data_IF_984359049631
#
_entry.id   IF_984359049631
#
_cell.length_a   1.000
_cell.length_b   1.000
_cell.length_c   1.000
_cell.angle_alpha   90.00
_cell.angle_beta   90.00
_cell.angle_gamma   90.00
#
_symmetry.space_group_name_H-M   'P 1'
#
loop_
_entity.id
_entity.type
_entity.pdbx_description
1 polymer ?
#
# COMPACT_ATOMS: atom_id res chain seq x y z
N UNK A 1 -51.89 7.20 -49.15
CA UNK A 1 -50.78 7.03 -48.73
C UNK A 1 -50.14 6.15 -47.63
N UNK A 2 -51.54 6.03 -46.30
CA UNK A 2 -51.18 5.32 -45.29
C UNK A 2 -50.37 3.74 -45.04
N UNK A 3 -51.07 2.94 -46.47
CA UNK A 3 -50.95 1.25 -46.04
C UNK A 3 -49.15 1.35 -46.49
N UNK A 4 -48.70 2.57 -47.18
CA UNK A 4 -47.07 2.22 -47.32
C UNK A 4 -46.32 2.78 -46.13
N UNK A 5 -46.53 3.12 -45.18
CA UNK A 5 -45.66 3.73 -43.85
C UNK A 5 -45.98 3.13 -42.94
N UNK A 6 -46.99 2.02 -42.75
CA UNK A 6 -47.09 1.45 -42.07
C UNK A 6 -46.35 -0.26 -41.87
N UNK A 7 -45.64 -0.53 -43.78
CA UNK A 7 -45.40 -1.85 -43.87
C UNK A 7 -43.62 -1.75 -43.72
N UNK A 8 -43.13 -0.13 -44.11
CA UNK A 8 -41.64 0.22 -43.87
C UNK A 8 -41.80 0.38 -41.91
N UNK A 9 -42.56 0.97 -41.34
CA UNK A 9 -42.03 0.75 -39.81
C UNK A 9 -42.27 -1.01 -39.61
N UNK A 10 -43.30 -1.70 -39.70
CA UNK A 10 -42.96 -3.09 -39.46
C UNK A 10 -41.71 -3.68 -39.67
N UNK A 11 -40.75 -3.37 -40.82
CA UNK A 11 -39.48 -4.27 -41.59
C UNK A 11 -38.35 -3.21 -40.64
N UNK A 12 -38.42 -1.96 -39.95
CA UNK A 12 -37.52 -1.90 -39.15
C UNK A 12 -37.47 -2.38 -37.73
N UNK A 13 -38.81 -2.84 -37.43
CA UNK A 13 -39.04 -3.28 -35.93
C UNK A 13 -38.38 -5.12 -35.96
N UNK A 14 -38.30 -5.39 -36.91
CA UNK A 14 -37.62 -6.85 -37.56
C UNK A 14 -36.04 -6.77 -37.33
N UNK A 15 -35.94 -5.76 -38.15
CA UNK A 15 -34.07 -5.51 -38.19
C UNK A 15 -33.26 -5.17 -36.64
N UNK A 16 -33.81 -4.26 -35.70
CA UNK A 16 -33.62 -3.97 -34.96
C UNK A 16 -33.69 -5.15 -33.77
N UNK A 17 -35.05 -5.98 -33.85
CA UNK A 17 -34.66 -6.95 -32.84
C UNK A 17 -33.77 -8.11 -33.05
N UNK A 18 -33.34 -8.38 -34.58
CA UNK A 18 -32.40 -9.09 -34.83
C UNK A 18 -31.01 -8.40 -34.40
N UNK A 19 -30.54 -7.55 -34.93
CA UNK A 19 -29.66 -6.46 -34.10
C UNK A 19 -29.26 -6.71 -32.80
N UNK A 20 -30.54 -6.50 -31.74
CA UNK A 20 -30.77 -6.75 -30.50
C UNK A 20 -30.07 -7.91 -29.78
N UNK A 21 -30.89 -9.21 -30.96
CA UNK A 21 -30.39 -10.67 -30.60
C UNK A 21 -28.97 -11.07 -30.56
N UNK A 22 -28.34 -10.30 -31.16
CA UNK A 22 -26.91 -10.48 -31.76
C UNK A 22 -25.64 -10.07 -30.60
N UNK A 23 -26.21 -8.62 -30.38
CA UNK A 23 -25.39 -7.65 -30.01
C UNK A 23 -25.71 -8.53 -28.15
N UNK A 24 -27.35 -8.62 -27.70
CA UNK A 24 -27.04 -9.00 -26.00
C UNK A 24 -25.93 -10.36 -26.00
N UNK A 25 -26.27 -11.03 -26.23
CA UNK A 25 -25.11 -12.48 -25.95
C UNK A 25 -23.99 -11.88 -25.92
N UNK A 26 -23.06 -11.45 -27.01
CA UNK A 26 -22.12 -10.71 -26.58
C UNK A 26 -21.52 -9.78 -25.65
N UNK A 27 -22.98 -8.86 -25.11
CA UNK A 27 -22.98 -8.06 -24.21
C UNK A 27 -22.90 -8.48 -22.44
N UNK A 28 -23.56 -9.88 -22.43
CA UNK A 28 -24.17 -10.59 -21.45
C UNK A 28 -22.60 -11.11 -21.62
N UNK A 29 -22.27 -11.91 -22.01
CA UNK A 29 -20.85 -12.51 -21.43
C UNK A 29 -19.67 -11.60 -21.63
N UNK A 30 -19.15 -10.52 -22.17
CA UNK A 30 -18.29 -8.79 -21.71
C UNK A 30 -18.77 -8.68 -19.97
N UNK A 31 -20.05 -8.46 -19.87
CA UNK A 31 -20.58 -7.87 -18.39
C UNK A 31 -20.28 -9.31 -17.61
N UNK A 32 -21.13 -10.42 -17.46
CA UNK A 32 -20.38 -11.46 -16.86
C UNK A 32 -18.80 -11.54 -16.82
N UNK A 33 -18.11 -11.48 -17.55
CA UNK A 33 -16.56 -11.63 -17.47
C UNK A 33 -16.06 -11.40 -16.89
N UNK A 34 -16.51 -9.76 -17.05
CA UNK A 34 -16.17 -9.06 -16.17
C UNK A 34 -16.24 -8.60 -14.61
N UNK A 35 -17.49 -8.91 -14.59
CA UNK A 35 -17.60 -9.31 -12.86
C UNK A 35 -16.85 -11.01 -12.22
N UNK A 36 -17.15 -11.56 -13.20
CA UNK A 36 -16.25 -12.61 -12.78
C UNK A 36 -14.32 -13.03 -12.96
N UNK A 37 -14.23 -11.96 -13.65
CA UNK A 37 -12.50 -11.85 -13.17
C UNK A 37 -12.11 -10.64 -12.22
N UNK A 38 -13.13 -9.58 -12.03
CA UNK A 38 -13.04 -9.17 -10.58
C UNK A 38 -12.88 -10.01 -9.66
N UNK A 39 -14.35 -10.74 -9.61
CA UNK A 39 -14.12 -11.73 -8.56
C UNK A 39 -12.93 -12.58 -7.92
N UNK A 40 -12.35 -13.51 -9.50
CA UNK A 40 -11.42 -14.37 -9.42
C UNK A 40 -10.03 -13.24 -8.96
N UNK A 41 -9.76 -11.83 -9.30
CA UNK A 41 -8.52 -11.24 -8.75
C UNK A 41 -8.64 -10.79 -7.23
N UNK A 42 -10.07 -10.73 -6.72
CA UNK A 42 -10.45 -10.55 -5.60
C UNK A 42 -9.69 -11.67 -4.47
N UNK A 43 -10.49 -12.55 -5.14
CA UNK A 43 -10.09 -14.33 -4.37
C UNK A 43 -8.55 -14.60 -4.70
N UNK A 44 -7.81 -14.36 -5.42
CA UNK A 44 -6.57 -14.32 -4.98
C UNK A 44 -5.84 -13.52 -4.45
N UNK A 45 -5.86 -12.57 -4.14
CA UNK A 45 -5.04 -11.03 -2.98
C UNK A 45 -6.08 -11.71 -1.88
N UNK A 46 -7.27 -12.53 -2.18
CA UNK A 46 -7.80 -13.21 -0.69
C UNK A 46 -6.83 -13.85 -0.13
N UNK A 47 -6.82 -14.73 -1.04
CA UNK A 47 -5.52 -16.15 -0.80
C UNK A 47 -4.17 -15.79 -0.49
N UNK A 48 -3.60 -14.64 -0.73
CA UNK A 48 -2.11 -14.27 -0.48
C UNK A 48 -2.11 -13.61 0.71
N UNK A 49 -3.07 -12.74 0.92
CA UNK A 49 -3.43 -11.95 2.25
C UNK A 49 -3.46 -13.29 3.30
N UNK A 50 -4.57 -14.11 3.06
CA UNK A 50 -4.61 -15.19 4.62
C UNK A 50 -3.36 -15.87 4.26
N UNK A 51 -2.35 -15.97 3.51
CA UNK A 51 -1.05 -16.98 3.43
C UNK A 51 -0.16 -16.36 4.11
N UNK A 52 -0.08 -14.78 4.00
CA UNK A 52 0.82 -14.04 4.69
C UNK A 52 0.30 -13.96 6.00
N UNK A 53 -0.98 -13.67 6.46
CA UNK A 53 -1.25 -13.85 7.99
C UNK A 53 -1.24 -15.05 8.61
N UNK A 54 -1.21 -16.67 8.04
CA UNK A 54 -1.11 -17.75 8.53
C UNK A 54 0.78 -17.33 8.63
N UNK A 55 1.18 -17.27 7.69
CA UNK A 55 3.07 -17.13 7.93
C UNK A 55 3.15 -16.48 9.18
N UNK A 56 2.91 -15.07 9.37
CA UNK A 56 3.39 -14.29 10.31
C UNK A 56 2.96 -14.34 11.44
N UNK A 57 1.92 -15.21 11.61
CA UNK A 57 1.33 -15.62 13.45
C UNK A 57 2.08 -16.81 13.29
N UNK A 58 2.57 -17.86 12.36
CA UNK A 58 3.30 -18.98 12.52
C UNK A 58 5.13 -18.55 13.02
N UNK A 59 5.71 -17.80 12.49
CA UNK A 59 6.94 -17.80 12.85
C UNK A 59 7.06 -16.97 13.97
N UNK A 60 5.84 -16.42 14.80
CA UNK A 60 6.69 -16.01 16.25
C UNK A 60 6.88 -16.67 17.15
N UNK A 61 7.71 -17.31 18.36
CA UNK A 61 8.32 -17.73 19.06
C UNK A 61 7.55 -18.88 20.00
N UNK A 62 7.20 -19.98 20.02
CA UNK A 62 5.62 -20.37 20.83
C UNK A 62 4.87 -20.56 20.07
N UNK A 63 4.68 -20.25 19.00
CA UNK A 63 3.39 -20.51 17.81
C UNK A 63 3.41 -21.44 17.88
N UNK A 64 1.96 -22.11 17.46
CA UNK A 64 1.37 -23.40 16.79
C UNK A 64 1.06 -23.39 15.50
N UNK A 65 1.54 -24.53 14.57
CA UNK A 65 0.70 -24.15 13.50
C UNK A 65 -1.08 -23.94 13.26
N UNK A 66 -1.63 -24.78 14.06
CA UNK A 66 -3.02 -25.26 13.86
C UNK A 66 -3.48 -23.53 14.16
N UNK A 67 -3.01 -23.29 15.23
CA UNK A 67 -3.56 -21.42 15.53
C UNK A 67 -3.09 -20.43 14.62
N UNK A 68 -1.82 -20.91 13.81
CA UNK A 68 -2.01 -19.80 12.40
C UNK A 68 -2.97 -20.59 11.21
N UNK A 69 -2.94 -21.48 11.18
CA UNK A 69 -4.08 -22.34 10.26
C UNK A 69 -5.43 -21.75 10.29
N UNK A 70 -5.73 -21.93 12.00
CA UNK A 70 -6.93 -21.51 12.01
C UNK A 70 -7.30 -20.01 12.06
N UNK A 71 -6.41 -18.69 11.88
CA UNK A 71 -6.04 -17.40 11.75
C UNK A 71 -6.28 -16.90 10.53
N UNK A 72 -5.53 -17.58 9.47
CA UNK A 72 -6.17 -17.78 8.03
C UNK A 72 -7.42 -17.75 7.60
N UNK A 73 -8.26 -19.31 8.17
CA UNK A 73 -9.76 -19.53 8.04
C UNK A 73 -10.39 -18.56 8.74
N UNK A 74 -10.08 -17.91 9.77
CA UNK A 74 -11.41 -16.86 10.21
C UNK A 74 -11.16 -15.55 8.84
N UNK A 75 -9.95 -15.01 8.68
CA UNK A 75 -9.52 -14.35 6.96
C UNK A 75 -10.65 -14.61 5.95
N UNK A 76 -10.34 -16.30 5.39
CA UNK A 76 -11.42 -16.64 4.65
C UNK A 76 -12.61 -16.79 4.82
N UNK A 77 -13.28 -17.14 5.75
CA UNK A 77 -14.91 -16.82 6.45
C UNK A 77 -15.30 -15.84 6.44
N UNK A 78 -14.71 -14.85 6.40
CA UNK A 78 -14.97 -13.05 6.98
C UNK A 78 -15.25 -13.16 5.15
N UNK A 79 -14.55 -13.31 4.58
CA UNK A 79 -14.98 -13.16 3.09
C UNK A 79 -15.84 -13.47 2.03
N UNK A 80 -16.33 -14.96 2.59
CA UNK A 80 -16.99 -16.04 2.30
C UNK A 80 -16.33 -16.95 1.20
N UNK A 81 -15.55 -17.39 1.47
CA UNK A 81 -14.45 -18.18 0.65
C UNK A 81 -15.14 -19.46 1.21
N UNK A 82 -15.11 -20.50 0.05
CA UNK A 82 -15.85 -21.59 0.16
C UNK A 82 -14.94 -23.01 0.06
N UNK A 83 -14.52 -23.94 0.69
CA UNK A 83 -13.64 -24.95 0.49
C UNK A 83 -12.22 -24.97 0.42
N UNK A 84 -12.39 -24.06 1.29
CA UNK A 84 -10.77 -23.65 1.30
C UNK A 84 -10.04 -24.32 2.59
N UNK A 85 -8.47 -24.64 2.12
CA UNK A 85 -7.34 -25.78 2.85
C UNK A 85 -6.46 -25.21 2.33
N UNK A 86 -6.22 -24.45 4.14
CA UNK A 86 -4.61 -24.12 4.66
C UNK A 86 -3.89 -25.17 5.01
N UNK A 87 -2.71 -25.16 4.66
CA UNK A 87 -1.74 -25.99 5.07
C UNK A 87 -0.42 -24.96 5.26
N UNK A 88 0.08 -25.54 6.15
CA UNK A 88 1.81 -25.00 6.91
C UNK A 88 2.34 -26.05 6.66
N UNK A 89 3.58 -25.93 6.15
CA UNK A 89 4.94 -26.60 6.24
C UNK A 89 6.62 -25.93 6.56
N UNK A 90 6.81 -26.45 7.84
CA UNK A 90 6.58 -27.54 8.59
C UNK A 90 5.52 -28.00 9.57
N UNK A 91 5.01 -28.77 9.31
CA UNK A 91 3.48 -28.93 10.68
C UNK A 91 4.06 -28.64 12.17
N UNK A 92 5.29 -29.10 12.27
CA UNK A 92 5.67 -28.74 13.47
C UNK A 92 6.77 -27.73 13.61
N UNK A 93 6.79 -26.88 14.53
CA UNK A 93 7.03 -25.37 13.79
C UNK A 93 8.58 -25.38 15.50
N UNK A 94 9.38 -25.91 15.73
CA UNK A 94 10.50 -25.68 16.41
C UNK A 94 11.61 -24.79 16.51
N UNK A 95 12.13 -24.57 17.51
CA UNK A 95 13.41 -23.49 17.13
C UNK A 95 14.42 -23.87 16.10
N UNK A 96 14.94 -24.40 15.32
CA UNK A 96 15.56 -25.05 14.38
C UNK A 96 14.90 -24.90 12.83
N UNK A 97 13.59 -24.33 12.66
CA UNK A 97 12.84 -23.94 11.73
C UNK A 97 13.22 -23.10 11.24
N UNK A 98 13.79 -22.99 10.04
CA UNK A 98 14.48 -21.66 9.60
C UNK A 98 13.30 -21.01 8.17
N UNK A 99 12.54 -21.68 7.55
CA UNK A 99 11.00 -21.29 6.75
C UNK A 99 10.23 -22.44 7.32
N UNK A 100 9.00 -21.32 6.91
CA UNK A 100 7.05 -21.74 7.28
C UNK A 100 7.15 -21.13 5.70
N UNK A 101 6.73 -22.57 5.22
CA UNK A 101 6.15 -22.29 4.01
C UNK A 101 4.25 -22.21 4.25
N UNK A 102 3.61 -21.39 3.59
CA UNK A 102 1.85 -21.61 3.98
C UNK A 102 1.50 -21.53 2.28
N UNK A 103 0.51 -22.48 2.18
CA UNK A 103 -0.22 -22.75 1.18
C UNK A 103 -1.84 -22.80 1.54
N UNK A 104 -2.27 -21.73 1.01
CA UNK A 104 -4.06 -21.42 0.71
C UNK A 104 -4.60 -21.83 -0.53
N UNK A 105 -5.18 -22.55 -0.34
CA UNK A 105 -6.11 -23.02 -2.20
C UNK A 105 -7.55 -23.63 -1.65
N UNK A 106 -8.24 -23.08 -2.65
CA UNK A 106 -9.76 -23.46 -2.90
C UNK A 106 -10.19 -23.12 -4.20
N UNK A 107 -11.08 -24.08 -4.84
CA UNK A 107 -11.57 -24.14 -5.94
C UNK A 107 -12.26 -23.04 -6.28
N UNK A 108 -12.06 -22.22 -7.73
CA UNK A 108 -12.94 -21.19 -8.22
C UNK A 108 -14.52 -21.82 -8.46
N UNK A 109 -15.04 -22.95 -8.60
CA UNK A 109 -15.84 -23.31 -8.87
C UNK A 109 -16.95 -22.89 -7.71
N UNK A 110 -16.40 -23.69 -6.85
CA UNK A 110 -17.10 -23.05 -5.41
C UNK A 110 -17.44 -21.84 -4.80
N UNK A 111 -16.54 -20.67 -5.71
CA UNK A 111 -16.37 -19.21 -5.43
C UNK A 111 -16.63 -18.57 -6.41
N UNK A 112 -17.49 -19.11 -7.46
CA UNK A 112 -17.50 -18.20 -8.79
C UNK A 112 -19.21 -17.86 -8.39
N UNK A 113 -18.87 -16.44 -9.36
CA UNK A 113 -20.65 -15.96 -9.48
C UNK A 113 -21.81 -15.46 -10.13
N UNK A 114 -21.07 -15.63 -11.49
CA UNK A 114 -21.81 -16.29 -12.71
C UNK A 114 -22.33 -17.69 -13.33
N UNK A 115 -20.59 -18.15 -13.58
CA UNK A 115 -20.73 -19.56 -14.49
C UNK A 115 -19.47 -19.90 -14.14
N UNK A 116 -19.64 -20.93 -12.89
CA UNK A 116 -18.10 -22.04 -12.72
C UNK A 116 -18.10 -22.66 -13.99
N UNK A 117 -18.23 -23.29 -14.64
CA UNK A 117 -18.28 -23.82 -15.63
C UNK A 117 -17.04 -23.48 -17.14
N UNK A 118 -17.33 -22.29 -16.91
CA UNK A 118 -16.36 -21.02 -17.46
C UNK A 118 -14.88 -21.14 -17.02
N UNK A 119 -15.05 -21.13 -15.61
CA UNK A 119 -13.81 -20.82 -14.73
C UNK A 119 -13.10 -22.12 -14.20
N UNK A 120 -12.71 -23.16 -14.26
CA UNK A 120 -11.73 -24.13 -14.01
C UNK A 120 -10.54 -23.80 -13.08
N UNK A 121 -10.29 -24.44 -11.73
CA UNK A 121 -9.17 -24.54 -11.45
C UNK A 121 -8.72 -23.93 -9.97
N UNK A 122 -8.14 -24.35 -9.25
CA UNK A 122 -8.25 -23.81 -8.06
C UNK A 122 -6.92 -22.15 -8.24
N UNK A 123 -7.51 -21.71 -7.27
CA UNK A 123 -7.21 -19.95 -6.32
C UNK A 123 -6.13 -20.78 -5.65
N UNK A 124 -4.87 -20.19 -5.91
CA UNK A 124 -3.75 -20.63 -4.84
C UNK A 124 -3.03 -19.60 -4.32
N UNK A 125 -2.67 -19.18 -2.94
CA UNK A 125 -1.94 -18.37 -2.56
C UNK A 125 -0.91 -18.96 -1.78
N UNK A 126 0.20 -18.41 -2.31
CA UNK A 126 1.50 -19.00 -0.93
C UNK A 126 2.17 -18.06 -0.36
N UNK A 127 2.96 -18.17 0.68
CA UNK A 127 4.04 -17.22 1.28
C UNK A 127 5.09 -18.13 1.78
N UNK A 128 6.46 -17.23 1.71
CA UNK A 128 7.24 -18.28 2.65
C UNK A 128 7.70 -17.11 3.46
N UNK A 129 8.17 -17.50 5.05
CA UNK A 129 8.68 -16.54 5.68
C UNK A 129 9.69 -16.95 6.43
N UNK A 130 10.66 -16.30 6.76
CA UNK A 130 12.00 -16.87 7.57
C UNK A 130 11.47 -16.61 9.24
N UNK A 131 11.45 -17.53 10.26
CA UNK A 131 11.38 -17.84 11.68
C UNK A 131 11.96 -16.69 12.38
N UNK A 132 11.72 -16.14 13.41
CA UNK A 132 13.26 -15.22 14.10
C UNK A 132 13.31 -16.77 15.53
N UNK A 133 13.11 -17.48 15.02
CA UNK A 133 13.97 -18.65 16.20
C UNK A 133 15.21 -19.19 15.34
N UNK A 134 14.97 -19.35 13.97
CA UNK A 134 16.65 -19.78 13.62
C UNK A 134 17.59 -18.95 14.41
N UNK A 135 17.85 -19.77 15.27
CA UNK A 135 19.56 -19.41 15.73
C UNK A 135 20.49 -19.79 14.45
N UNK A 136 20.52 -20.33 13.81
CA UNK A 136 21.49 -20.84 12.90
C UNK A 136 21.78 -19.03 11.61
N UNK A 137 20.49 -18.36 11.52
CA UNK A 137 20.76 -17.41 10.71
C UNK A 137 20.74 -16.27 11.55
N UNK A 138 20.19 -15.88 12.85
CA UNK A 138 20.74 -14.59 13.61
C UNK A 138 21.99 -14.32 14.04
N UNK A 139 22.96 -15.40 14.52
CA UNK A 139 24.50 -15.66 14.48
C UNK A 139 25.45 -15.11 13.14
N UNK A 140 24.54 -15.43 12.16
CA UNK A 140 25.73 -15.22 10.84
C UNK A 140 25.64 -13.27 10.70
N UNK A 141 24.51 -13.02 10.26
CA UNK A 141 24.21 -11.60 10.28
C UNK A 141 24.68 -10.79 11.53
N UNK A 142 25.36 -11.43 12.52
CA UNK A 142 26.03 -9.90 13.44
C UNK A 142 27.05 -9.32 12.46
N UNK A 143 26.84 -8.11 12.16
CA UNK A 143 28.08 -7.63 11.46
C UNK A 143 29.58 -7.91 12.20
N UNK A 144 30.32 -8.41 12.05
CA UNK A 144 32.08 -8.10 12.39
C UNK A 144 31.79 -6.93 12.73
N UNK A 145 32.23 -6.17 14.22
CA UNK A 145 32.53 -5.23 14.64
C UNK A 145 33.43 -4.03 13.48
N UNK A 146 32.81 -3.57 13.26
CA UNK A 146 33.75 -2.56 12.16
C UNK A 146 35.01 -2.48 12.89
N UNK A 147 36.31 -2.30 12.29
CA UNK A 147 37.51 -2.50 13.34
C UNK A 147 37.78 -0.73 13.55
N UNK A 148 38.51 -0.68 14.85
CA UNK A 148 38.22 0.30 15.31
C UNK A 148 39.02 1.40 14.55
N UNK A 149 38.25 2.95 14.56
CA UNK A 149 38.86 3.75 13.99
C UNK A 149 40.18 4.16 14.30
N UNK A 150 41.03 4.00 13.06
CA UNK A 150 42.45 4.33 12.68
C UNK A 150 42.36 5.62 13.64
N UNK A 151 43.82 5.73 13.93
CA UNK A 151 44.15 6.89 14.97
C UNK A 151 44.24 7.98 14.30
N UNK A 152 43.04 9.30 14.57
CA UNK A 152 42.90 10.40 13.93
C UNK A 152 44.30 10.82 13.84
N UNK A 153 45.01 11.44 13.22
CA UNK A 153 46.43 12.27 13.09
C UNK A 153 46.05 13.61 13.76
N UNK A 154 47.26 13.11 14.83
CA UNK A 154 46.98 14.38 15.86
C UNK A 154 47.15 15.98 14.99
N UNK A 155 45.86 16.92 14.97
CA UNK A 155 46.59 17.92 14.27
C UNK A 155 47.60 18.90 14.49
N UNK A 156 48.63 18.86 13.47
CA UNK A 156 49.85 19.99 14.03
C UNK A 156 49.34 21.37 14.12
N UNK A 157 50.05 21.42 15.32
CA UNK A 157 49.51 22.97 15.93
C UNK A 157 49.91 24.15 15.04
N UNK A 158 48.89 24.36 14.93
CA UNK A 158 48.76 26.03 13.72
C UNK A 158 49.81 27.03 14.51
N UNK A 159 50.95 27.59 13.71
CA UNK A 159 51.51 28.66 14.24
C UNK A 159 50.54 30.20 14.42
N UNK A 160 50.97 30.09 16.38
CA UNK A 160 50.30 31.54 16.73
C UNK A 160 50.61 32.74 15.65
N UNK A 161 49.14 33.70 15.42
CA UNK A 161 49.83 34.61 14.29
C UNK A 161 50.29 35.78 15.21
N UNK A 162 51.36 36.69 15.19
CA UNK A 162 52.15 37.63 15.43
C UNK A 162 51.22 38.70 15.99
N UNK A 163 51.39 38.96 17.36
CA UNK A 163 50.20 40.45 17.59
C UNK A 163 50.13 41.90 17.05
N UNK A 164 49.19 42.09 16.04
CA UNK A 164 49.32 43.22 15.36
C UNK A 164 49.38 44.44 15.99
N UNK A 165 50.03 45.65 15.82
CA UNK A 165 50.18 46.83 16.80
C UNK A 165 48.69 47.64 16.75
N UNK A 166 48.35 47.95 18.35
CA UNK A 166 47.26 48.53 18.15
C UNK A 166 47.19 50.22 17.75
N UNK A 167 46.12 50.70 16.64
CA UNK A 167 46.13 51.76 16.21
C UNK A 167 45.30 52.98 17.66
N UNK A 168 45.95 53.94 17.12
CA UNK A 168 46.10 55.42 18.49
C UNK A 168 44.88 55.44 18.33
N UNK A 169 43.69 56.03 19.10
CA UNK A 169 42.50 56.51 19.26
C UNK A 169 42.08 57.90 18.56
N UNK A 170 41.45 57.89 17.79
CA UNK A 170 40.93 59.60 17.12
C UNK A 170 39.98 60.15 18.49
N UNK A 171 40.46 61.64 18.29
CA UNK A 171 39.43 62.19 19.39
C UNK A 171 38.13 62.47 18.91
N UNK A 172 37.04 62.18 19.91
CA UNK A 172 35.97 62.21 19.47
C UNK A 172 35.26 63.54 19.54
N UNK A 173 34.12 63.93 18.49
CA UNK A 173 33.33 65.55 18.16
C UNK A 173 32.00 64.89 19.39
N UNK A 174 32.01 66.17 19.66
CA UNK A 174 31.11 66.81 20.60
C UNK A 174 29.44 66.52 20.29
N UNK A 175 28.55 65.73 20.71
CA UNK A 175 27.61 65.98 20.52
C UNK A 175 26.65 67.43 19.92
N UNK A 176 25.83 67.10 19.26
CA UNK A 176 24.20 68.04 18.69
C UNK A 176 23.18 68.29 19.28
N UNK A 177 22.68 69.37 20.31
CA UNK A 177 21.61 69.08 20.66
C UNK A 177 20.20 68.08 19.76
N UNK A 178 19.28 67.15 20.34
CA UNK A 178 18.49 66.52 19.43
C UNK A 178 17.10 67.55 19.23
N UNK A 179 16.53 67.60 17.85
CA UNK A 179 15.27 68.18 18.02
C UNK A 179 13.74 67.41 18.28
N UNK A 180 13.23 68.39 19.24
CA UNK A 180 12.16 67.94 19.69
C UNK A 180 10.77 67.20 19.03
N UNK A 181 10.20 66.14 19.33
CA UNK A 181 9.35 65.21 18.54
C UNK A 181 7.99 66.19 18.20
N UNK A 182 7.71 66.11 17.09
CA UNK A 182 6.47 66.67 16.52
C UNK A 182 5.35 65.46 16.84
N UNK A 183 3.58 65.80 17.26
CA UNK A 183 2.68 64.77 17.84
C UNK A 183 2.30 64.19 16.03
N UNK A 184 1.34 62.89 16.24
CA UNK A 184 1.03 62.36 15.72
C UNK A 184 0.00 62.93 15.11
N UNK A 185 -0.77 62.53 13.79
CA UNK A 185 -2.07 62.54 13.45
C UNK A 185 -2.89 61.76 13.63
N UNK A 186 -4.36 62.14 14.03
CA UNK A 186 -5.45 61.46 14.41
C UNK A 186 -5.49 60.36 13.20
N UNK A 187 -5.79 59.32 13.04
CA UNK A 187 -6.67 58.64 12.06
C UNK A 187 -8.04 58.59 11.21
N UNK A 188 -8.52 58.97 10.30
CA UNK A 188 -9.33 59.36 9.40
C UNK A 188 -10.55 58.16 9.44
N UNK A 189 -11.70 58.38 9.64
CA UNK A 189 -13.12 57.07 9.37
C UNK A 189 -13.14 56.84 8.33
N UNK A 190 -13.28 55.38 8.42
CA UNK A 190 -13.47 54.71 6.80
C UNK A 190 -15.07 54.98 6.39
N UNK A 191 -14.98 55.06 5.51
CA UNK A 191 -16.47 55.38 4.46
C UNK A 191 -17.33 53.86 4.15
N UNK A 192 -19.08 53.91 4.51
CA UNK A 192 -19.38 52.94 4.23
C UNK A 192 -19.42 52.17 2.93
N UNK A 193 -20.23 50.97 2.98
CA UNK A 193 -20.05 50.49 1.35
C UNK A 193 -20.99 50.77 0.66
N UNK A 194 -21.33 50.59 -0.90
CA UNK A 194 -22.16 51.15 -1.57
C UNK A 194 -23.41 49.86 -1.79
N UNK A 195 -24.61 50.48 -1.92
CA UNK A 195 -25.70 49.69 -2.38
C UNK A 195 -26.28 49.66 -3.60
N UNK A 196 -26.22 48.37 -4.04
CA UNK A 196 -26.79 47.59 -5.11
C UNK A 196 -26.50 46.23 -5.56
#
# INVERSE_FOLDING_TARGET
>A
MKARNAMVTNRRNGATVVEFAMVLPVLLVLLFGSVELTRVSMLQHTANHAAYVAARNAIVPGADASQAEAKAEEHLDLIGVKDAVVSISPSVITEETALVNVSVTFPVSSNSLVVPEFMSGDIVGKTTMVTERSKAQMSTVLPTPPPPPAPTPTPTPTPTPTPTPTPTPTPTPTPTPTPTPTPTPTPTPTPPPPVL
#
